data_IF_579155915422
#
_entry.id   IF_579155915422
#
_cell.length_a   1.000
_cell.length_b   1.000
_cell.length_c   1.000
_cell.angle_alpha   90.00
_cell.angle_beta   90.00
_cell.angle_gamma   90.00
#
_symmetry.space_group_name_H-M   'P 1'
#
loop_
_entity.id
_entity.type
_entity.pdbx_description
1 polymer ?
#
# COMPACT_ATOMS: atom_id res chain seq x y z
N UNK A 1 -22.80 6.97 13.14
CA UNK A 1 -22.01 6.54 14.56
C UNK A 1 -20.19 7.76 14.32
N UNK A 2 -20.25 8.67 15.65
CA UNK A 2 -19.04 9.45 15.36
C UNK A 2 -17.34 8.58 15.26
N UNK A 3 -16.75 9.00 14.46
CA UNK A 3 -15.47 8.46 14.75
C UNK A 3 -14.44 9.45 15.64
N UNK A 4 -13.54 8.79 16.19
CA UNK A 4 -13.04 9.17 17.49
C UNK A 4 -11.84 8.65 17.29
N UNK A 5 -10.70 9.42 17.63
CA UNK A 5 -9.22 8.85 17.96
C UNK A 5 -8.93 7.89 18.09
N UNK A 6 -10.06 7.23 18.84
CA UNK A 6 -9.77 5.79 19.49
C UNK A 6 -10.18 5.06 18.65
N UNK A 7 -10.58 4.84 17.12
CA UNK A 7 -10.95 4.38 15.81
C UNK A 7 -9.46 3.96 15.45
N UNK A 8 -8.47 5.12 15.16
CA UNK A 8 -6.78 5.30 14.49
C UNK A 8 -6.48 3.77 14.64
N UNK A 9 -6.23 2.94 13.94
CA UNK A 9 -5.35 1.83 13.98
C UNK A 9 -6.08 0.39 14.54
N UNK A 10 -7.16 0.45 14.92
CA UNK A 10 -7.69 -0.48 15.78
C UNK A 10 -7.84 -1.78 14.96
N UNK A 11 -7.88 -2.05 13.52
CA UNK A 11 -7.84 -2.93 12.55
C UNK A 11 -6.28 -2.97 12.04
N UNK A 12 -5.29 -2.11 12.75
CA UNK A 12 -3.82 -2.27 12.38
C UNK A 12 -3.27 -3.29 13.66
N UNK A 13 -2.20 -4.07 13.00
CA UNK A 13 -1.44 -4.32 14.17
C UNK A 13 -0.12 -3.82 13.88
N UNK A 14 -0.12 -2.25 14.80
CA UNK A 14 1.18 -1.44 14.70
C UNK A 14 1.79 -1.24 16.18
N UNK A 15 2.84 -0.62 16.08
CA UNK A 15 3.54 -0.70 16.74
C UNK A 15 3.29 -0.35 18.34
N UNK A 16 2.10 0.42 18.31
CA UNK A 16 1.26 0.45 19.35
C UNK A 16 0.35 -1.34 20.31
N UNK A 17 -0.06 -1.58 19.06
CA UNK A 17 -0.64 -3.27 19.40
C UNK A 17 0.34 -3.94 19.41
N UNK A 18 1.43 -4.33 19.21
CA UNK A 18 3.19 -4.96 18.92
C UNK A 18 3.87 -4.54 20.61
N UNK A 19 3.49 -3.55 20.93
CA UNK A 19 4.34 -3.33 22.48
C UNK A 19 3.64 -3.38 23.40
N UNK A 20 2.01 -3.68 23.13
CA UNK A 20 0.70 -4.25 23.87
C UNK A 20 0.92 -5.65 24.58
N UNK A 21 1.15 -6.29 23.05
CA UNK A 21 1.01 -7.80 23.18
C UNK A 21 2.11 -8.74 23.02
N UNK A 22 3.39 -8.18 23.03
CA UNK A 22 4.54 -8.77 22.49
C UNK A 22 5.35 -8.83 23.98
N UNK A 23 5.69 -9.82 23.94
CA UNK A 23 7.01 -9.83 25.51
C UNK A 23 8.12 -8.78 24.67
N UNK A 24 8.71 -7.91 26.17
CA UNK A 24 9.71 -7.16 25.57
C UNK A 24 10.60 -7.17 25.05
N UNK A 25 11.66 -8.19 25.60
CA UNK A 25 13.17 -9.19 24.68
C UNK A 25 12.22 -9.02 23.13
N UNK A 26 11.38 -9.63 22.72
CA UNK A 26 10.53 -10.05 21.36
C UNK A 26 10.29 -8.95 20.65
N UNK A 27 9.69 -7.68 21.39
CA UNK A 27 9.31 -6.37 20.19
C UNK A 27 10.40 -5.80 20.30
N UNK A 28 11.77 -5.63 21.08
CA UNK A 28 12.76 -5.17 20.81
C UNK A 28 14.02 -5.58 19.77
N UNK A 29 13.65 -6.97 19.54
CA UNK A 29 14.56 -7.49 18.71
C UNK A 29 13.77 -7.28 17.10
N UNK A 30 12.22 -7.07 17.50
CA UNK A 30 11.33 -6.96 15.93
C UNK A 30 11.70 -5.54 15.45
N UNK A 31 11.81 -4.70 16.53
CA UNK A 31 11.76 -3.17 15.99
C UNK A 31 13.32 -3.24 15.87
N UNK A 32 14.32 -3.95 15.74
CA UNK A 32 15.65 -3.70 15.22
C UNK A 32 15.54 -4.14 13.72
N UNK A 33 14.56 -4.41 13.18
CA UNK A 33 14.38 -5.28 11.82
C UNK A 33 13.54 -4.51 11.32
N UNK A 34 12.78 -3.71 12.02
CA UNK A 34 11.36 -2.77 11.32
C UNK A 34 12.54 -1.32 11.46
N UNK A 35 13.21 -0.85 11.87
CA UNK A 35 14.08 0.36 12.24
C UNK A 35 15.02 0.52 11.33
N UNK A 36 16.10 -0.71 11.59
CA UNK A 36 17.41 -0.65 11.04
C UNK A 36 17.72 -1.61 9.38
N UNK A 37 16.30 -2.71 9.18
CA UNK A 37 16.65 -3.74 8.62
C UNK A 37 17.76 -4.64 8.92
N UNK A 38 18.17 -4.59 9.84
CA UNK A 38 18.35 -6.08 10.90
C UNK A 38 17.52 -7.39 9.94
N UNK A 39 18.60 -8.63 10.07
CA UNK A 39 18.10 -9.36 9.59
C UNK A 39 17.02 -10.45 10.61
N UNK A 40 15.66 -10.65 10.22
CA UNK A 40 14.92 -11.19 11.04
C UNK A 40 15.19 -12.26 11.90
N UNK A 41 15.38 -12.55 13.18
CA UNK A 41 15.21 -13.03 14.14
C UNK A 41 14.53 -14.42 14.02
N UNK A 42 14.87 -15.62 13.29
CA UNK A 42 13.26 -16.85 13.47
C UNK A 42 12.75 -17.05 14.88
N UNK A 43 13.85 -17.09 15.70
CA UNK A 43 13.79 -17.64 17.28
C UNK A 43 11.82 -16.44 17.57
N UNK A 44 12.16 -15.44 17.16
CA UNK A 44 10.91 -14.57 17.71
C UNK A 44 9.39 -14.90 17.15
N UNK A 45 9.72 -15.61 15.82
CA UNK A 45 8.69 -15.68 14.83
C UNK A 45 7.40 -16.23 15.48
N UNK A 46 7.39 -17.55 16.36
CA UNK A 46 6.57 -18.28 16.97
C UNK A 46 5.55 -16.95 17.97
N UNK A 47 6.45 -16.39 19.07
CA UNK A 47 5.55 -15.45 19.76
C UNK A 47 5.05 -14.33 19.12
N UNK A 48 5.52 -14.03 18.14
CA UNK A 48 5.02 -12.48 17.45
C UNK A 48 3.69 -13.47 16.30
N UNK A 49 3.55 -14.74 16.16
CA UNK A 49 2.31 -15.40 15.09
C UNK A 49 1.45 -15.46 16.18
N UNK A 50 1.67 -15.85 17.15
CA UNK A 50 0.63 -16.20 18.31
C UNK A 50 0.03 -15.04 18.61
N UNK A 51 0.39 -13.78 19.15
CA UNK A 51 0.58 -12.81 19.34
C UNK A 51 -0.66 -11.72 18.51
N UNK A 52 -0.44 -11.78 17.04
CA UNK A 52 -0.90 -11.51 16.05
C UNK A 52 -2.15 -12.39 15.73
N UNK A 53 -2.23 -13.59 15.93
CA UNK A 53 -3.78 -14.76 15.83
C UNK A 53 -4.08 -13.93 16.80
N UNK A 54 -3.80 -13.78 18.40
CA UNK A 54 -5.02 -13.52 19.09
C UNK A 54 -5.67 -12.18 18.76
N UNK A 55 -5.09 -11.29 18.90
CA UNK A 55 -5.03 -10.29 18.35
C UNK A 55 -6.25 -9.84 17.10
N UNK A 56 -5.94 -10.85 16.04
CA UNK A 56 -6.87 -10.68 15.05
C UNK A 56 -8.20 -11.70 15.44
N UNK A 57 -8.04 -12.52 16.10
CA UNK A 57 -9.32 -13.72 16.80
C UNK A 57 -9.95 -12.58 17.70
N UNK A 58 -9.37 -11.67 18.78
CA UNK A 58 -10.39 -10.55 19.36
C UNK A 58 -10.96 -9.93 18.38
N UNK A 59 -10.63 -9.31 17.15
CA UNK A 59 -11.14 -8.39 16.50
C UNK A 59 -12.60 -9.20 15.27
N UNK A 60 -12.17 -10.45 15.34
CA UNK A 60 -13.00 -11.58 14.94
C UNK A 60 -12.94 -12.53 13.43
N UNK A 61 -11.55 -12.22 13.82
CA UNK A 61 -10.88 -13.24 12.28
C UNK A 61 -10.62 -14.52 12.67
N UNK A 62 -11.07 -15.13 11.41
CA UNK A 62 -11.15 -16.25 11.42
C UNK A 62 -10.20 -17.38 10.50
N UNK A 63 -9.88 -16.58 9.14
CA UNK A 63 -8.74 -17.19 8.47
C UNK A 63 -7.57 -15.70 8.41
N UNK A 64 -6.56 -16.34 8.03
CA UNK A 64 -5.21 -14.91 7.66
C UNK A 64 -4.93 -15.32 6.01
N UNK A 65 -4.17 -14.37 5.64
CA UNK A 65 -3.60 -14.73 4.36
C UNK A 65 -2.24 -13.97 4.49
N UNK A 66 -1.39 -14.23 3.51
CA UNK A 66 0.06 -13.40 2.87
C UNK A 66 -0.77 -12.46 1.93
N UNK A 67 -0.76 -11.52 2.22
CA UNK A 67 -1.32 -10.37 1.37
C UNK A 67 -0.23 -9.01 0.66
N UNK A 68 -0.03 -9.63 -0.51
CA UNK A 68 0.96 -8.95 -1.97
C UNK A 68 0.23 -8.36 -2.98
N UNK A 69 1.57 -7.85 -3.53
CA UNK A 69 0.50 -6.64 -4.71
C UNK A 69 1.25 -7.46 -6.28
N UNK A 70 0.56 -8.62 -6.82
CA UNK A 70 0.93 -9.40 -8.26
C UNK A 70 1.37 -8.22 -8.67
N UNK A 71 1.67 -8.59 -10.19
CA UNK A 71 1.96 -7.79 -11.11
C UNK A 71 1.05 -8.12 -11.87
N UNK A 72 0.13 -8.93 -11.61
CA UNK A 72 -1.57 -8.51 -12.61
C UNK A 72 -2.66 -8.08 -11.99
N UNK A 73 -2.77 -7.52 -11.04
CA UNK A 73 -4.11 -6.82 -10.23
C UNK A 73 -3.38 -5.56 -8.81
N UNK A 74 -3.95 -5.10 -8.32
CA UNK A 74 -4.06 -4.45 -7.11
C UNK A 74 -3.11 -5.22 -6.14
N UNK A 75 -3.72 -6.19 -5.46
CA UNK A 75 -3.30 -7.41 -4.53
C UNK A 75 -3.93 -8.24 -4.39
N UNK A 76 -3.30 -9.46 -3.64
CA UNK A 76 -3.72 -10.78 -3.90
C UNK A 76 -3.77 -11.36 -2.80
N UNK A 77 -4.79 -12.51 -2.32
CA UNK A 77 -4.85 -13.46 -1.52
C UNK A 77 -5.03 -14.88 -1.68
N UNK A 78 -4.68 -15.32 -0.31
CA UNK A 78 -5.40 -17.09 -0.43
C UNK A 78 -5.02 -17.44 1.09
N UNK A 79 -7.15 -17.33 1.43
CA UNK A 79 -6.96 -17.26 2.96
C UNK A 79 -7.30 -18.35 2.94
N UNK A 80 -6.20 -19.09 4.21
CA UNK A 80 -6.12 -19.86 5.06
C UNK A 80 -6.67 -19.85 6.60
N UNK A 81 -7.56 -20.92 7.04
CA UNK A 81 -8.24 -20.96 8.47
C UNK A 81 -7.33 -21.12 9.11
N UNK A 82 -7.38 -20.51 10.40
CA UNK A 82 -6.72 -20.97 11.55
C UNK A 82 -7.15 -22.04 12.44
N UNK A 83 -8.18 -22.53 11.96
CA UNK A 83 -8.40 -24.00 12.24
C UNK A 83 -7.75 -25.08 11.48
N UNK A 84 -7.24 -26.27 12.11
CA UNK A 84 -6.03 -26.91 11.85
C UNK A 84 -6.96 -28.58 12.42
N UNK A 85 -7.21 -29.84 11.77
CA UNK A 85 -7.79 -31.04 12.33
C UNK A 85 -7.06 -31.61 13.25
N UNK A 86 -6.98 -32.12 14.05
CA UNK A 86 -6.27 -33.50 15.20
C UNK A 86 -6.32 -34.57 14.97
N UNK A 87 -7.18 -34.98 14.07
CA UNK A 87 -7.44 -36.11 13.36
C UNK A 87 -7.99 -37.17 14.05
N UNK A 88 -8.62 -36.54 15.11
CA UNK A 88 -9.77 -37.71 16.40
C UNK A 88 -11.04 -37.10 16.10
N UNK A 89 -11.34 -35.81 14.91
CA UNK A 89 -12.54 -34.88 14.98
C UNK A 89 -12.76 -34.14 15.71
N UNK A 90 -11.58 -33.96 16.09
CA UNK A 90 -11.68 -32.41 16.90
C UNK A 90 -10.60 -31.50 16.15
N UNK A 91 -10.99 -30.02 16.61
CA UNK A 91 -9.82 -28.71 16.14
C UNK A 91 -9.23 -27.89 16.86
N UNK A 92 -7.91 -27.74 16.51
CA UNK A 92 -6.93 -26.73 17.30
C UNK A 92 -7.03 -25.63 16.56
N UNK A 93 -7.06 -24.32 17.26
CA UNK A 93 -6.32 -23.31 16.04
C UNK A 93 -5.16 -22.79 16.46
N UNK A 94 -4.44 -23.44 15.30
CA UNK A 94 -2.99 -22.76 14.70
C UNK A 94 -2.66 -21.99 14.23
N UNK A 95 -1.48 -21.04 14.19
CA UNK A 95 -0.88 -20.13 13.53
C UNK A 95 0.76 -19.91 14.37
N UNK A 96 1.65 -20.67 13.27
CA UNK A 96 3.24 -20.72 13.94
C UNK A 96 3.72 -19.28 13.11
N UNK A 97 5.32 -19.30 13.20
CA UNK A 97 5.83 -18.46 13.15
C UNK A 97 6.71 -19.10 11.57
N UNK A 98 6.66 -20.50 11.03
CA UNK A 98 6.46 -20.52 9.93
C UNK A 98 5.72 -20.23 8.91
N UNK A 99 4.19 -20.45 9.24
CA UNK A 99 3.12 -19.91 8.33
C UNK A 99 3.02 -17.88 8.83
N UNK A 100 3.89 -17.33 9.48
CA UNK A 100 3.49 -16.22 9.34
C UNK A 100 5.03 -15.66 8.40
N UNK A 101 6.54 -16.13 8.51
CA UNK A 101 7.33 -15.91 8.07
C UNK A 101 7.54 -15.96 6.27
N UNK A 102 6.60 -16.95 5.88
CA UNK A 102 6.47 -17.69 4.54
C UNK A 102 5.39 -18.68 4.49
N UNK A 103 4.99 -18.76 3.62
CA UNK A 103 4.12 -19.34 2.59
C UNK A 103 4.34 -19.93 1.16
N UNK A 104 3.42 -20.87 0.88
CA UNK A 104 3.80 -21.56 -0.74
C UNK A 104 2.79 -21.51 -1.56
N UNK A 105 2.34 -19.83 -1.89
CA UNK A 105 0.96 -19.85 -2.75
C UNK A 105 1.52 -20.71 -4.02
N UNK A 106 0.11 -21.67 -4.70
CA UNK A 106 0.60 -22.85 -5.58
C UNK A 106 0.85 -21.22 -7.08
N UNK A 107 2.26 -21.73 -7.25
CA UNK A 107 2.90 -20.88 -8.70
C UNK A 107 2.93 -21.63 -10.15
N UNK A 108 1.73 -22.62 -10.05
CA UNK A 108 2.21 -23.52 -11.12
C UNK A 108 1.41 -23.19 -12.84
N UNK A 109 0.78 -21.48 -12.64
CA UNK A 109 0.34 -20.74 -12.95
C UNK A 109 0.86 -19.75 -13.45
N UNK A 110 2.15 -19.70 -13.30
CA UNK A 110 3.25 -18.71 -13.67
C UNK A 110 3.27 -18.52 -15.46
N UNK A 111 3.28 -17.49 -16.28
CA UNK A 111 2.98 -17.20 -16.89
C UNK A 111 4.89 -18.06 -17.75
N UNK A 112 5.30 -17.62 -17.63
CA UNK A 112 7.24 -18.41 -17.63
C UNK A 112 6.93 -19.71 -17.99
N UNK A 113 5.72 -20.67 -17.54
CA UNK A 113 5.41 -21.62 -17.79
C UNK A 113 6.51 -22.77 -18.54
N UNK A 114 7.59 -23.50 -18.17
CA UNK A 114 8.41 -24.31 -18.63
C UNK A 114 8.37 -25.79 -17.88
N UNK A 115 8.95 -26.78 -18.06
CA UNK A 115 8.78 -27.85 -17.18
C UNK A 115 10.18 -27.60 -16.05
N UNK A 116 9.64 -27.56 -15.12
CA UNK A 116 10.47 -27.11 -13.78
C UNK A 116 10.51 -28.17 -12.74
N UNK A 117 11.17 -28.57 -12.17
CA UNK A 117 11.47 -29.18 -10.34
C UNK A 117 10.17 -28.50 -9.90
N UNK A 118 8.80 -29.04 -9.13
CA UNK A 118 8.22 -28.51 -8.44
C UNK A 118 9.09 -27.43 -7.11
N UNK A 119 9.36 -27.34 -6.27
CA UNK A 119 10.13 -26.54 -5.75
C UNK A 119 10.38 -25.18 -6.66
N UNK A 120 11.25 -25.51 -7.86
CA UNK A 120 11.53 -24.48 -8.78
C UNK A 120 10.49 -23.45 -9.43
N UNK A 121 9.28 -24.40 -9.58
CA UNK A 121 8.29 -23.54 -10.21
C UNK A 121 7.22 -22.71 -9.48
N UNK A 122 6.96 -23.32 -7.92
CA UNK A 122 6.49 -22.58 -7.23
C UNK A 122 7.08 -21.31 -6.83
N UNK A 123 6.19 -19.82 -6.38
CA UNK A 123 6.46 -18.76 -5.58
C UNK A 123 6.62 -18.42 -4.30
N UNK A 124 7.37 -18.24 -3.49
CA UNK A 124 7.05 -17.87 -2.04
C UNK A 124 6.62 -16.55 -1.91
N UNK A 125 5.87 -16.34 -0.47
CA UNK A 125 5.89 -15.07 -0.06
C UNK A 125 6.31 -14.97 1.20
N UNK A 126 6.97 -13.82 1.50
CA UNK A 126 7.80 -13.76 3.07
C UNK A 126 7.69 -12.46 3.56
N UNK A 127 7.17 -12.47 4.74
CA UNK A 127 6.66 -11.45 5.59
C UNK A 127 7.68 -10.45 5.45
N UNK A 128 6.99 -9.27 5.26
CA UNK A 128 7.62 -8.05 5.47
C UNK A 128 6.96 -7.81 6.67
N UNK A 129 7.53 -7.72 7.93
CA UNK A 129 7.50 -7.05 9.41
C UNK A 129 7.94 -5.60 9.24
N UNK A 130 8.05 -4.96 8.64
CA UNK A 130 8.03 -3.45 8.13
C UNK A 130 6.94 -2.62 7.97
N UNK A 131 5.64 -3.59 7.59
CA UNK A 131 4.81 -2.53 6.88
C UNK A 131 3.43 -3.29 8.46
N UNK A 132 2.72 -3.22 8.69
CA UNK A 132 1.64 -3.36 9.53
C UNK A 132 0.50 -4.38 9.01
N UNK A 133 0.42 -5.62 9.43
CA UNK A 133 -0.25 -6.70 9.49
C UNK A 133 -1.89 -5.65 9.67
N UNK A 134 -2.80 -6.03 9.38
CA UNK A 134 -4.15 -5.79 9.77
C UNK A 134 -4.82 -6.83 9.06
N UNK A 135 -6.26 -6.23 9.80
CA UNK A 135 -8.00 -7.59 9.47
C UNK A 135 -8.93 -6.76 8.61
N UNK A 136 -9.01 -7.52 7.81
CA UNK A 136 -10.28 -7.04 6.67
C UNK A 136 -11.19 -7.53 6.74
N UNK A 137 -12.46 -6.41 6.22
CA UNK A 137 -13.72 -7.21 6.95
C UNK A 137 -14.21 -7.55 5.19
N UNK A 138 -14.51 -8.91 5.30
CA UNK A 138 -14.64 -8.88 3.77
C UNK A 138 -16.30 -9.01 3.58
N UNK A 139 -17.14 -9.46 2.74
CA UNK A 139 -18.69 -9.10 2.77
C UNK A 139 -19.21 -10.67 3.51
N UNK A 140 -20.25 -10.28 4.01
CA UNK A 140 -21.24 -11.42 4.83
C UNK A 140 -20.35 -11.06 6.46
N UNK A 141 -19.53 -9.97 6.76
CA UNK A 141 -19.12 -9.96 8.01
C UNK A 141 -17.94 -10.72 8.31
N UNK A 142 -17.46 -11.98 7.56
CA UNK A 142 -16.15 -12.51 8.00
C UNK A 142 -15.07 -11.22 7.80
N UNK A 143 -14.20 -11.77 8.78
CA UNK A 143 -12.90 -10.97 8.73
C UNK A 143 -11.40 -12.13 8.64
N UNK A 144 -10.79 -11.54 8.13
CA UNK A 144 -9.32 -12.15 7.70
C UNK A 144 -8.18 -11.61 8.24
N UNK A 145 -7.27 -11.90 8.49
CA UNK A 145 -5.90 -11.06 9.19
C UNK A 145 -4.89 -11.28 7.85
N UNK A 146 -4.74 -9.83 6.97
CA UNK A 146 -3.61 -9.58 6.07
C UNK A 146 -2.31 -9.53 6.70
N UNK A 147 -1.18 -10.43 5.98
CA UNK A 147 0.00 -10.06 6.20
C UNK A 147 0.77 -9.46 5.14
N UNK A 148 1.05 -8.28 5.38
CA UNK A 148 2.04 -7.73 4.38
C UNK A 148 3.20 -8.70 3.67
N UNK A 149 3.49 -9.26 2.27
CA UNK A 149 4.37 -10.07 2.67
C UNK A 149 4.80 -9.47 1.07
N UNK A 150 6.06 -10.05 0.49
CA UNK A 150 6.65 -10.07 -0.65
C UNK A 150 6.85 -11.19 -1.11
N UNK A 151 6.42 -11.47 -2.93
CA UNK A 151 6.50 -12.54 -3.47
C UNK A 151 7.47 -12.70 -4.42
N UNK A 152 8.33 -14.10 -4.18
CA UNK A 152 9.79 -14.37 -4.95
C UNK A 152 9.06 -15.66 -5.33
N UNK A 153 10.54 -16.04 -6.77
CA UNK A 153 10.96 -17.06 -6.96
C UNK A 153 11.54 -18.22 -6.10
N UNK A 154 12.04 -19.17 -6.33
CA UNK A 154 12.88 -20.26 -5.57
C UNK A 154 14.31 -19.60 -5.78
N UNK A 155 14.81 -19.00 -6.45
CA UNK A 155 16.18 -18.38 -7.09
C UNK A 155 16.05 -16.31 -6.49
N UNK A 156 14.91 -16.31 -5.91
CA UNK A 156 15.00 -15.06 -5.72
C UNK A 156 14.33 -14.17 -6.19
N UNK A 157 14.29 -14.27 -7.53
CA UNK A 157 13.66 -13.06 -8.38
C UNK A 157 12.43 -12.97 -7.85
N UNK A 158 11.90 -11.50 -8.22
CA UNK A 158 10.83 -10.86 -7.88
C UNK A 158 9.46 -10.99 -8.80
N UNK A 159 8.36 -11.47 -7.98
CA UNK A 159 7.02 -11.93 -9.02
C UNK A 159 6.08 -10.96 -8.50
N UNK A 160 6.45 -9.58 -7.66
CA UNK A 160 5.59 -8.73 -7.42
C UNK A 160 6.05 -7.44 -7.57
N UNK A 161 5.33 -6.15 -7.27
CA UNK A 161 5.96 -4.79 -6.96
C UNK A 161 6.57 -4.15 -5.88
N UNK A 162 6.38 -5.09 -4.93
CA UNK A 162 7.15 -5.02 -3.56
C UNK A 162 8.75 -5.16 -3.08
N UNK A 163 8.49 -6.58 -3.88
CA UNK A 163 10.40 -6.91 -4.13
C UNK A 163 11.47 -5.84 -4.57
N UNK A 164 10.96 -4.96 -5.27
CA UNK A 164 11.83 -4.02 -6.07
C UNK A 164 12.00 -3.07 -5.37
N UNK A 165 10.93 -2.17 -5.07
CA UNK A 165 10.21 -1.38 -4.31
C UNK A 165 11.56 -1.78 -3.02
N UNK A 166 11.06 -2.57 -2.59
CA UNK A 166 12.18 -2.54 -0.48
C UNK A 166 13.85 -2.75 -1.70
N UNK A 167 14.24 -3.37 -2.60
CA UNK A 167 15.36 -3.20 -2.81
C UNK A 167 16.31 -2.00 -3.28
N UNK A 168 15.31 -0.76 -3.65
CA UNK A 168 15.39 0.30 -4.41
C UNK A 168 15.86 1.07 -2.80
N UNK A 169 14.89 0.96 -1.84
CA UNK A 169 15.07 1.62 -0.20
C UNK A 169 16.39 1.24 0.20
N UNK A 170 16.81 0.12 0.03
CA UNK A 170 18.30 -0.41 0.80
C UNK A 170 19.27 0.29 -0.35
N UNK A 171 19.00 0.08 -1.47
CA UNK A 171 20.22 0.97 -2.29
C UNK A 171 20.29 1.83 -2.51
N UNK A 172 19.43 2.88 -2.10
CA UNK A 172 19.20 4.27 -1.81
C UNK A 172 19.83 5.01 -0.49
N UNK A 173 19.42 3.88 0.24
CA UNK A 173 19.93 4.05 1.59
C UNK A 173 21.33 3.79 1.88
N UNK A 174 22.11 2.68 1.11
CA UNK A 174 23.08 2.53 1.38
C UNK A 174 24.12 3.25 0.68
N UNK A 175 23.52 4.00 -0.90
CA UNK A 175 24.58 5.04 -1.71
C UNK A 175 24.23 6.56 -0.21
N UNK A 176 23.43 7.02 -0.06
CA UNK A 176 23.14 8.26 0.47
C UNK A 176 23.69 8.01 1.60
N UNK A 177 24.11 7.17 2.35
CA UNK A 177 24.98 6.75 3.38
C UNK A 177 26.56 7.07 3.21
N UNK A 178 26.57 6.81 1.95
CA UNK A 178 28.15 6.80 1.39
C UNK A 178 28.05 8.40 0.97
N UNK A 179 27.64 9.01 0.50
CA UNK A 179 27.14 10.34 0.28
C UNK A 179 27.94 11.56 1.38
N UNK A 180 26.45 10.99 2.50
CA UNK A 180 26.75 11.98 3.71
C UNK A 180 28.24 12.19 4.35
N UNK A 181 28.61 10.77 4.04
CA UNK A 181 30.17 10.37 4.79
C UNK A 181 30.78 11.54 4.18
N UNK A 182 31.09 11.84 3.11
CA UNK A 182 31.87 12.96 2.28
C UNK A 182 31.49 14.12 3.41
N UNK A 183 30.61 14.77 3.61
CA UNK A 183 30.04 15.98 4.04
C UNK A 183 30.17 15.86 5.69
N UNK A 184 30.83 15.06 6.49
CA UNK A 184 31.12 14.68 7.41
C UNK A 184 29.69 14.16 7.97
N UNK A 185 28.68 13.80 7.79
CA UNK A 185 27.30 13.34 8.35
C UNK A 185 27.13 11.52 8.45
N UNK A 186 27.15 11.00 9.68
CA UNK A 186 27.29 9.47 9.94
C UNK A 186 25.62 9.12 10.58
N UNK A 187 24.26 9.40 9.95
CA UNK A 187 23.35 9.09 9.98
C UNK A 187 23.49 7.57 9.94
N UNK A 188 22.49 6.57 10.95
CA UNK A 188 22.22 5.26 11.07
C UNK A 188 21.93 4.92 9.71
N UNK A 189 20.84 5.66 9.17
CA UNK A 189 19.44 5.29 8.06
C UNK A 189 18.92 6.27 7.14
N UNK A 190 19.31 6.13 6.19
CA UNK A 190 18.16 6.98 5.35
C UNK A 190 17.04 6.66 5.02
N UNK A 191 15.97 6.96 4.77
CA UNK A 191 14.85 6.30 4.06
C UNK A 191 14.08 7.44 3.07
N UNK A 192 13.33 6.89 1.88
CA UNK A 192 12.77 7.63 1.61
C UNK A 192 11.14 7.57 2.29
N UNK A 193 10.59 8.70 1.67
CA UNK A 193 9.00 8.97 2.20
C UNK A 193 8.44 9.12 1.02
N UNK A 194 7.22 9.02 1.21
CA UNK A 194 6.19 9.50 -0.23
C UNK A 194 5.02 9.82 0.64
N UNK A 195 4.33 10.72 -0.01
CA UNK A 195 2.72 10.79 0.27
C UNK A 195 1.81 11.07 -1.12
N UNK A 196 1.42 9.79 -1.10
CA UNK A 196 0.73 9.34 -2.39
C UNK A 196 -0.91 10.42 -2.45
N UNK A 197 -1.07 10.86 -3.24
CA UNK A 197 -2.44 11.52 -3.84
C UNK A 197 -3.03 11.17 -4.29
N UNK A 198 -4.18 10.46 -3.98
CA UNK A 198 -4.89 9.46 -5.06
C UNK A 198 -6.45 10.17 -5.36
N UNK A 199 -6.32 10.42 -6.74
CA UNK A 199 -7.10 10.95 -7.52
C UNK A 199 -8.07 9.39 -8.02
N UNK A 200 -9.63 10.03 -8.02
CA UNK A 200 -10.49 9.20 -8.26
C UNK A 200 -11.36 9.47 -8.95
N UNK A 201 -12.64 9.06 -9.78
CA UNK A 201 -14.15 9.20 -10.45
C UNK A 201 -14.93 8.62 -9.19
N UNK A 202 -16.30 9.34 -8.75
CA UNK A 202 -17.56 8.87 -8.97
C UNK A 202 -18.81 8.56 -9.72
N UNK A 203 -19.00 7.91 -10.08
CA UNK A 203 -20.12 7.31 -11.16
C UNK A 203 -21.26 6.95 -10.67
N UNK A 204 -22.40 7.35 -10.80
CA UNK A 204 -23.50 6.54 -10.65
C UNK A 204 -23.27 4.76 -11.06
N UNK A 205 -24.02 3.80 -9.98
CA UNK A 205 -23.73 2.61 -10.23
C UNK A 205 -24.95 2.15 -11.28
N UNK A 206 -25.83 2.78 -11.56
CA UNK A 206 -26.81 2.29 -12.24
C UNK A 206 -26.23 2.48 -13.98
N UNK A 207 -26.05 3.81 -13.95
CA UNK A 207 -24.75 4.60 -14.80
C UNK A 207 -24.41 3.54 -15.75
N UNK A 208 -23.15 3.33 -14.54
CA UNK A 208 -21.62 2.56 -15.06
C UNK A 208 -22.31 0.96 -15.03
N UNK A 209 -23.57 0.66 -14.80
CA UNK A 209 -23.89 -1.07 -15.16
C UNK A 209 -24.54 -1.26 -16.71
N UNK A 210 -24.98 0.12 -17.23
CA UNK A 210 -25.36 0.08 -18.52
C UNK A 210 -24.21 0.36 -19.85
N UNK A 211 -22.98 0.52 -18.91
CA UNK A 211 -21.65 0.73 -20.21
C UNK A 211 -21.06 -0.44 -19.97
N UNK A 212 -20.93 -1.24 -20.85
CA UNK A 212 -19.80 -2.28 -21.13
C UNK A 212 -18.20 -1.92 -21.16
N UNK A 213 -18.10 -0.66 -21.73
CA UNK A 213 -16.84 -0.42 -21.79
C UNK A 213 -16.18 -0.13 -20.33
N UNK A 214 -16.55 0.88 -19.85
CA UNK A 214 -16.42 1.09 -18.35
C UNK A 214 -16.72 -0.28 -17.21
N UNK A 215 -17.71 -0.86 -17.64
CA UNK A 215 -17.45 -2.79 -16.70
C UNK A 215 -16.17 -3.49 -17.42
N UNK A 216 -15.88 -3.33 -18.51
CA UNK A 216 -14.88 -4.27 -19.36
C UNK A 216 -13.01 -3.44 -18.65
N UNK A 217 -13.58 -2.70 -19.28
CA UNK A 217 -12.13 -1.38 -19.64
C UNK A 217 -11.82 -0.40 -18.28
N UNK A 218 -12.79 0.10 -17.38
CA UNK A 218 -12.56 1.06 -16.65
C UNK A 218 -12.32 1.85 -17.09
N UNK A 219 -12.55 2.41 -18.45
CA UNK A 219 -12.75 3.49 -19.36
C UNK A 219 -13.84 3.86 -20.19
N UNK A 220 -14.05 4.61 -21.03
CA UNK A 220 -15.49 4.86 -22.28
C UNK A 220 -14.15 4.53 -23.31
N UNK A 221 -14.65 4.13 -24.39
CA UNK A 221 -14.09 3.75 -25.33
C UNK A 221 -15.23 4.94 -26.88
N UNK A 222 -16.37 4.77 -26.35
CA UNK A 222 -17.24 5.62 -27.30
C UNK A 222 -18.21 6.45 -26.51
N UNK A 223 -19.21 6.97 -27.46
CA UNK A 223 -19.99 8.29 -27.06
C UNK A 223 -19.35 9.14 -26.79
N UNK A 224 -20.47 10.40 -26.62
CA UNK A 224 -20.08 11.96 -27.15
C UNK A 224 -19.42 12.00 -25.75
N UNK A 225 -18.75 13.15 -25.90
CA UNK A 225 -18.09 13.80 -24.79
C UNK A 225 -19.08 14.40 -23.70
N UNK A 226 -18.71 14.39 -22.17
CA UNK A 226 -19.45 15.35 -21.43
C UNK A 226 -19.97 16.99 -21.72
N UNK A 227 -21.18 17.09 -21.56
CA UNK A 227 -21.71 18.33 -21.97
C UNK A 227 -20.78 19.62 -21.06
N UNK A 228 -20.44 19.19 -20.14
CA UNK A 228 -19.19 20.21 -19.45
C UNK A 228 -17.95 19.96 -19.54
N UNK A 229 -17.14 20.42 -19.65
CA UNK A 229 -15.38 19.99 -19.15
C UNK A 229 -15.17 20.61 -17.73
N UNK A 230 -13.85 21.10 -18.06
CA UNK A 230 -13.11 21.79 -16.92
C UNK A 230 -13.13 23.36 -16.93
N UNK A 231 -14.23 23.92 -17.83
CA UNK A 231 -14.15 25.41 -17.89
C UNK A 231 -14.19 25.86 -16.43
N UNK A 232 -13.47 26.91 -16.48
CA UNK A 232 -13.24 27.60 -15.25
C UNK A 232 -12.86 27.03 -13.51
N UNK A 233 -12.09 26.05 -13.71
CA UNK A 233 -12.06 25.15 -12.42
C UNK A 233 -13.26 24.87 -11.44
N UNK A 234 -14.27 24.94 -12.53
CA UNK A 234 -15.26 25.33 -11.38
C UNK A 234 -16.57 24.00 -10.58
N UNK A 235 -15.45 22.76 -10.77
CA UNK A 235 -15.78 21.45 -10.02
C UNK A 235 -14.60 21.49 -9.18
N UNK A 236 -13.33 22.40 -9.21
CA UNK A 236 -12.59 21.96 -8.49
C UNK A 236 -12.84 23.47 -6.84
N UNK A 237 -13.41 24.37 -7.18
CA UNK A 237 -13.56 25.48 -6.67
C UNK A 237 -15.38 25.25 -5.98
N UNK A 238 -15.96 23.98 -6.69
CA UNK A 238 -17.27 23.86 -6.63
C UNK A 238 -17.63 23.12 -5.05
N UNK A 239 -18.98 23.41 -4.55
CA UNK A 239 -19.54 22.42 -3.09
C UNK A 239 -19.13 21.11 -3.64
N UNK A 240 -18.61 20.17 -2.44
CA UNK A 240 -18.57 18.68 -2.12
C UNK A 240 -20.26 18.16 -2.26
N UNK A 241 -21.14 17.55 -2.84
CA UNK A 241 -22.15 17.50 -3.19
C UNK A 241 -22.61 16.14 -2.31
N UNK A 242 -23.81 16.51 -0.89
CA UNK A 242 -24.34 15.66 0.44
C UNK A 242 -23.79 14.21 -0.17
N UNK A 243 -24.38 13.50 -0.84
CA UNK A 243 -24.19 11.81 -1.36
C UNK A 243 -22.57 11.77 -1.83
N UNK A 244 -21.88 12.22 -2.01
CA UNK A 244 -20.07 12.12 -2.29
C UNK A 244 -19.67 12.82 -0.30
N UNK A 245 -20.24 13.83 -0.28
CA UNK A 245 -19.87 13.91 1.31
C UNK A 245 -20.22 12.84 2.39
N UNK A 246 -21.18 12.27 1.73
CA UNK A 246 -21.70 11.03 2.70
C UNK A 246 -20.72 9.64 2.45
N UNK A 247 -20.64 9.22 1.54
CA UNK A 247 -19.00 8.33 0.58
C UNK A 247 -18.12 8.94 1.21
N UNK A 248 -17.60 9.72 1.24
CA UNK A 248 -16.35 10.50 2.00
C UNK A 248 -16.20 10.25 3.25
N UNK A 249 -16.95 10.30 4.24
CA UNK A 249 -17.24 10.33 5.48
C UNK A 249 -16.99 8.89 5.87
N UNK A 250 -17.69 7.99 5.19
CA UNK A 250 -17.73 6.63 5.38
C UNK A 250 -16.06 5.90 4.76
N UNK A 251 -15.77 6.15 4.19
CA UNK A 251 -14.51 6.09 3.68
C UNK A 251 -13.19 6.38 4.62
N UNK A 252 -13.42 7.06 5.19
CA UNK A 252 -12.39 7.68 5.85
C UNK A 252 -12.21 6.53 7.30
N UNK A 253 -13.39 6.64 7.82
CA UNK A 253 -13.77 5.58 8.57
C UNK A 253 -13.21 4.49 8.44
N UNK A 254 -13.40 3.67 7.65
CA UNK A 254 -12.64 2.79 7.44
C UNK A 254 -11.30 2.74 7.16
N UNK A 255 -10.59 3.83 6.00
CA UNK A 255 -9.10 3.69 6.24
C UNK A 255 -8.81 4.29 7.96
N UNK A 256 -9.17 4.87 8.24
CA UNK A 256 -8.38 5.71 10.24
C UNK A 256 -8.65 4.34 10.59
N UNK A 257 -9.80 2.74 10.36
CA UNK A 257 -9.62 1.86 11.56
C UNK A 257 -8.72 0.76 10.73
N UNK A 258 -8.20 1.31 9.30
CA UNK A 258 -7.14 0.12 9.03
C UNK A 258 -5.69 1.22 9.26
N UNK A 259 -5.47 2.04 9.98
CA UNK A 259 -4.11 3.02 10.37
C UNK A 259 -3.83 3.84 9.04
N UNK A 260 -4.69 4.18 8.11
CA UNK A 260 -4.48 4.84 7.10
C UNK A 260 -4.82 6.11 7.80
N UNK A 261 -3.69 7.21 7.34
CA UNK A 261 -4.09 8.32 8.21
C UNK A 261 -4.62 9.40 6.80
N UNK A 262 -5.42 9.07 6.51
CA UNK A 262 -6.33 9.94 5.31
C UNK A 262 -6.38 11.07 6.12
N UNK A 263 -5.99 11.90 5.24
CA UNK A 263 -6.17 14.10 6.29
C UNK A 263 -7.34 14.94 5.49
N UNK A 264 -7.01 14.57 3.95
CA UNK A 264 -7.60 15.68 3.04
C UNK A 264 -8.16 15.37 1.42
N UNK A 265 -9.57 15.72 1.70
CA UNK A 265 -10.35 15.16 0.30
C UNK A 265 -10.98 16.06 -0.08
N UNK A 266 -11.05 16.71 -1.48
CA UNK A 266 -11.66 17.76 -2.03
C UNK A 266 -12.14 17.04 -3.27
N UNK A 267 -12.88 18.33 -4.15
CA UNK A 267 -12.95 17.92 -5.68
C UNK A 267 -11.91 18.04 -6.39
N UNK A 268 -11.91 17.52 -7.74
CA UNK A 268 -10.67 17.74 -8.79
C UNK A 268 -11.12 18.19 -9.62
N UNK A 269 -10.38 18.93 -11.12
CA UNK A 269 -11.08 19.58 -11.74
C UNK A 269 -12.19 19.52 -12.53
N UNK A 270 -12.04 17.75 -12.78
CA UNK A 270 -12.45 16.77 -14.05
C UNK A 270 -13.92 16.98 -13.01
N UNK A 271 -15.07 17.02 -14.11
CA UNK A 271 -16.53 16.44 -13.49
C UNK A 271 -16.34 15.13 -12.86
N UNK A 272 -17.16 14.85 -11.44
CA UNK A 272 -17.45 13.77 -10.57
C UNK A 272 -15.82 13.02 -10.54
N UNK A 273 -15.12 14.34 -10.60
CA UNK A 273 -13.45 13.55 -9.89
C UNK A 273 -13.29 14.06 -8.68
N UNK A 274 -12.71 13.52 -7.71
CA UNK A 274 -12.42 13.58 -6.26
C UNK A 274 -10.76 13.45 -6.13
N UNK A 275 -10.02 13.71 -5.03
CA UNK A 275 -9.14 13.06 -4.30
C UNK A 275 -8.89 13.10 -3.48
N UNK A 276 -8.50 11.89 -2.41
CA UNK A 276 -8.10 11.82 -0.93
C UNK A 276 -6.47 11.70 -0.93
N UNK A 277 -6.33 12.43 0.19
CA UNK A 277 -4.36 12.81 0.41
C UNK A 277 -4.29 12.16 2.01
N UNK A 278 -3.28 11.13 1.80
CA UNK A 278 -2.97 10.48 3.47
C UNK A 278 -1.69 11.56 3.94
N UNK A 279 -1.34 11.14 4.90
CA UNK A 279 -0.58 11.80 5.58
C UNK A 279 0.87 10.54 5.12
N UNK A 280 1.95 11.52 4.41
CA UNK A 280 2.83 11.09 4.34
C UNK A 280 3.61 9.76 4.64
N UNK A 281 4.38 9.03 4.69
CA UNK A 281 4.87 7.82 5.36
C UNK A 281 5.90 7.34 4.69
N UNK A 282 6.69 6.39 5.36
CA UNK A 282 7.87 5.36 4.69
C UNK A 282 7.48 4.30 3.09
N UNK A 283 8.61 4.94 2.24
CA UNK A 283 7.51 4.20 1.15
C UNK A 283 6.92 3.21 0.74
N UNK A 284 7.31 2.13 1.73
CA UNK A 284 6.83 0.76 1.59
C UNK A 284 5.59 0.94 2.22
N UNK A 285 5.40 1.38 3.43
CA UNK A 285 4.36 1.22 3.91
C UNK A 285 2.67 2.61 3.51
N UNK A 286 3.63 3.31 2.79
CA UNK A 286 2.52 4.07 1.91
C UNK A 286 2.32 4.12 0.48
N UNK A 287 3.08 3.28 0.05
CA UNK A 287 2.37 2.26 -1.11
C UNK A 287 1.29 1.01 -0.57
N UNK A 288 1.63 0.33 0.65
CA UNK A 288 0.80 -0.72 0.88
C UNK A 288 -0.10 -0.04 1.19
N UNK A 289 -0.22 0.99 1.90
CA UNK A 289 -2.08 1.95 2.30
C UNK A 289 -2.47 2.34 1.27
N UNK A 290 -1.96 2.98 0.24
CA UNK A 290 -2.47 3.16 -1.18
C UNK A 290 -2.93 2.04 -1.89
N UNK A 291 -2.83 0.95 -2.12
CA UNK A 291 -3.34 -0.22 -2.54
C UNK A 291 -4.08 -0.82 -1.89
N UNK A 292 -4.85 -0.81 -0.05
CA UNK A 292 -5.68 -0.63 -0.10
C UNK A 292 -6.63 0.20 0.62
N UNK A 293 -6.06 1.66 0.02
CA UNK A 293 -6.90 2.56 0.04
C UNK A 293 -7.90 2.28 -1.43
N UNK A 294 -7.46 2.52 -2.54
CA UNK A 294 -7.83 2.30 -3.89
C UNK A 294 -9.30 0.72 -3.37
N UNK A 295 -8.74 -0.39 -3.21
CA UNK A 295 -9.55 -1.79 -2.72
C UNK A 295 -11.19 -0.78 -2.06
N UNK A 296 -10.17 -0.06 -0.61
CA UNK A 296 -11.39 0.71 -0.15
C UNK A 296 -12.50 1.68 -0.50
N UNK A 297 -12.00 2.08 -1.83
CA UNK A 297 -12.58 3.49 -2.64
C UNK A 297 -13.69 2.55 -3.47
N UNK A 298 -13.08 1.53 -3.96
CA UNK A 298 -14.31 0.56 -4.67
C UNK A 298 -15.21 -0.08 -3.54
N UNK A 299 -15.28 -0.45 -2.67
CA UNK A 299 -16.22 -1.04 -1.88
C UNK A 299 -17.22 -0.31 -1.44
N UNK A 300 -16.29 0.96 -0.92
CA UNK A 300 -17.24 2.26 -0.40
C UNK A 300 -18.38 2.55 -1.40
N UNK A 301 -17.53 3.35 -2.32
CA UNK A 301 -18.13 3.68 -3.35
C UNK A 301 -19.64 2.32 -3.99
N UNK A 302 -19.51 1.51 -3.99
CA UNK A 302 -20.12 -0.18 -3.68
C UNK A 302 -21.62 0.34 -3.16
N UNK A 303 -21.26 0.53 -1.73
CA UNK A 303 -22.20 0.83 -0.50
C UNK A 303 -22.87 1.90 -0.62
N UNK A 304 -22.47 2.95 -1.41
CA UNK A 304 -23.20 4.01 -1.90
C UNK A 304 -23.57 4.45 -2.73
N UNK A 305 -23.97 3.39 -3.41
CA UNK A 305 -24.52 3.48 -4.73
C UNK A 305 -23.81 4.30 -6.04
N UNK A 306 -22.41 4.17 -6.03
CA UNK A 306 -21.86 4.73 -7.09
C UNK A 306 -20.74 3.79 -7.45
N UNK A 307 -19.78 3.82 -8.70
CA UNK A 307 -18.96 3.10 -9.17
C UNK A 307 -17.32 3.81 -8.91
N UNK A 308 -15.95 3.46 -8.50
CA UNK A 308 -15.23 4.20 -8.50
C UNK A 308 -14.44 4.01 -9.52
N UNK A 309 -14.18 4.68 -9.82
CA UNK A 309 -12.92 4.51 -11.44
C UNK A 309 -11.74 4.51 -11.33
N UNK A 310 -10.55 4.13 -11.07
CA UNK A 310 -9.62 4.36 -11.04
C UNK A 310 -8.10 3.72 -12.05
N UNK A 311 -8.81 3.94 -13.10
CA UNK A 311 -8.43 3.95 -14.66
C UNK A 311 -7.53 5.46 -14.54
N UNK A 312 -6.49 5.74 -14.97
CA UNK A 312 -5.16 6.54 -15.36
C UNK A 312 -6.27 7.57 -16.13
N UNK A 313 -6.84 6.93 -17.46
CA UNK A 313 -7.72 8.37 -18.23
C UNK A 313 -9.31 7.05 -18.27
N UNK A 314 -9.86 7.57 -17.72
CA UNK A 314 -11.49 7.43 -17.21
C UNK A 314 -12.32 7.76 -18.59
N UNK A 315 -12.09 9.10 -18.91
CA UNK A 315 -13.01 9.92 -20.16
C UNK A 315 -11.75 10.79 -20.74
N UNK A 316 -12.00 10.75 -21.74
CA UNK A 316 -10.73 11.61 -22.64
C UNK A 316 -10.92 13.09 -22.76
N UNK A 317 -9.92 13.87 -22.86
CA UNK A 317 -9.90 15.36 -22.95
C UNK A 317 -10.15 15.80 -21.41
N UNK A 318 -10.25 15.48 -20.48
CA UNK A 318 -10.24 15.90 -19.31
C UNK A 318 -9.51 15.05 -18.81
N UNK A 319 -8.96 15.15 -17.24
CA UNK A 319 -7.73 14.86 -16.40
C UNK A 319 -8.53 13.50 -16.06
N UNK A 320 -7.71 12.28 -15.33
CA UNK A 320 -7.62 11.45 -14.93
C UNK A 320 -7.25 11.07 -13.46
N UNK A 321 -7.25 9.93 -12.88
CA UNK A 321 -7.65 9.15 -11.50
C UNK A 321 -5.97 9.45 -11.79
N UNK A 322 -5.13 9.98 -11.76
CA UNK A 322 -3.84 10.50 -11.11
C UNK A 322 -3.47 9.82 -9.72
N UNK A 323 -1.82 9.53 -9.69
CA UNK A 323 -1.60 9.01 -8.50
C UNK A 323 -0.19 10.26 -8.12
N UNK A 324 -0.55 11.65 -7.71
CA UNK A 324 0.23 12.07 -7.69
C UNK A 324 1.23 12.36 -6.04
N UNK A 325 2.60 12.04 -6.24
CA UNK A 325 3.78 11.56 -5.30
C UNK A 325 4.72 12.37 -4.35
N UNK A 326 4.41 12.90 -4.02
CA UNK A 326 4.88 14.19 -2.99
C UNK A 326 6.20 13.32 -2.48
N UNK A 327 7.11 13.32 -2.49
CA UNK A 327 8.18 12.65 -1.83
C UNK A 327 9.64 13.18 -1.49
N UNK A 328 10.47 12.39 -0.54
CA UNK A 328 11.78 12.70 -0.07
C UNK A 328 12.50 11.71 0.14
N UNK A 329 13.99 11.99 0.58
CA UNK A 329 14.62 11.81 1.18
C UNK A 329 15.24 11.81 2.61
N UNK A 330 15.62 11.39 3.70
CA UNK A 330 15.26 11.98 5.16
C UNK A 330 16.53 11.03 6.13
N UNK A 331 17.06 11.48 6.49
CA UNK A 331 18.09 10.76 7.57
C UNK A 331 17.23 10.63 8.85
N UNK A 332 18.03 9.32 9.47
CA UNK A 332 16.96 8.97 10.86
C UNK A 332 17.59 10.05 12.04
N UNK A 333 18.03 10.85 12.09
CA UNK A 333 18.32 12.33 12.43
C UNK A 333 17.49 13.52 12.06
N UNK A 334 16.67 13.49 11.48
CA UNK A 334 15.43 13.97 10.66
C UNK A 334 16.31 15.03 9.36
N UNK A 335 17.11 15.16 8.59
CA UNK A 335 18.00 15.81 8.02
C UNK A 335 16.98 15.56 6.51
N UNK A 336 16.36 16.19 5.67
CA UNK A 336 15.71 16.17 4.24
C UNK A 336 17.09 16.24 3.55
N UNK A 337 17.35 15.37 2.93
CA UNK A 337 18.13 15.75 1.70
C UNK A 337 17.65 16.61 0.31
N UNK A 338 16.55 16.69 -0.26
CA UNK A 338 16.11 17.24 -0.86
C UNK A 338 15.31 18.75 -0.35
N UNK A 339 16.02 19.29 0.98
CA UNK A 339 15.74 20.56 1.54
C UNK A 339 16.80 21.57 0.70
N UNK A 340 16.46 22.28 -0.09
CA UNK A 340 17.36 23.28 -0.87
C UNK A 340 17.89 24.21 0.29
N UNK A 341 17.25 24.86 1.61
CA UNK A 341 17.70 25.62 2.60
C UNK A 341 17.12 27.14 1.72
N UNK A 342 17.89 28.16 3.01
CA UNK A 342 17.57 29.67 2.19
C UNK A 342 18.87 30.15 0.90
N UNK A 343 19.88 29.35 0.76
CA UNK A 343 20.36 29.50 -0.44
C UNK A 343 20.51 28.17 -1.35
N UNK A 344 19.63 27.90 -1.79
CA UNK A 344 19.72 26.68 -2.82
C UNK A 344 21.07 26.76 -3.80
N UNK A 345 21.63 27.54 -4.24
CA UNK A 345 22.84 27.50 -5.02
C UNK A 345 24.21 27.84 -4.36
N UNK A 346 24.32 27.35 -3.14
CA UNK A 346 25.40 27.34 -2.40
C UNK A 346 25.34 26.29 -1.26
N UNK A 347 24.32 25.07 -1.61
CA UNK A 347 23.68 23.79 -0.76
C UNK A 347 24.17 22.79 -1.74
N UNK A 348 25.88 22.10 -1.54
CA UNK A 348 26.51 21.35 -2.33
C UNK A 348 25.39 20.03 -2.09
N UNK A 349 25.39 19.86 -1.22
CA UNK A 349 24.99 18.70 -0.65
C UNK A 349 23.22 18.58 -1.21
N UNK A 350 22.34 19.25 -1.08
CA UNK A 350 21.44 19.60 -1.87
C UNK A 350 21.45 19.42 -3.43
N UNK A 351 22.62 19.97 -3.83
CA UNK A 351 21.98 19.91 -5.80
C UNK A 351 23.35 18.82 -6.23
N UNK A 352 23.93 18.09 -5.13
CA UNK A 352 24.27 17.28 -5.57
C UNK A 352 23.24 15.95 -6.01
N UNK A 353 22.41 15.88 -4.57
CA UNK A 353 21.23 14.67 -4.75
C UNK A 353 20.45 15.43 -5.31
N UNK A 354 20.07 16.52 -5.83
CA UNK A 354 19.26 16.80 -7.18
C UNK A 354 19.88 16.08 -8.48
N UNK A 355 21.23 17.15 -8.56
CA UNK A 355 21.86 16.00 -9.44
C UNK A 355 21.76 14.74 -9.64
N UNK A 356 21.76 13.78 -8.70
CA UNK A 356 21.64 12.14 -9.10
C UNK A 356 20.54 12.05 -9.33
N UNK A 357 19.43 12.55 -8.76
CA UNK A 357 17.88 12.03 -9.36
C UNK A 357 17.82 12.75 -11.00
N UNK A 358 18.14 14.09 -10.99
CA UNK A 358 17.76 14.36 -12.35
C UNK A 358 18.46 13.87 -13.47
N UNK A 359 19.37 13.05 -13.05
CA UNK A 359 20.13 11.70 -13.56
C UNK A 359 19.51 10.86 -13.85
N UNK A 360 18.97 10.37 -12.61
CA UNK A 360 18.09 8.93 -12.62
C UNK A 360 17.08 8.70 -13.83
N UNK A 361 16.27 9.81 -13.52
CA UNK A 361 15.42 10.41 -14.19
C UNK A 361 15.44 10.34 -15.63
N UNK A 362 16.92 11.51 -16.18
CA UNK A 362 17.14 11.70 -17.79
C UNK A 362 17.35 9.94 -18.33
N UNK A 363 17.64 9.41 -17.47
CA UNK A 363 18.26 7.70 -17.84
C UNK A 363 17.26 6.74 -18.21
N UNK A 364 16.36 6.53 -16.88
CA UNK A 364 15.63 5.91 -17.32
C UNK A 364 13.30 6.19 -17.15
N UNK A 365 13.77 7.27 -17.89
CA UNK A 365 12.21 7.71 -18.13
C UNK A 365 11.56 7.20 -18.65
N UNK A 366 12.13 6.52 -19.65
CA UNK A 366 11.25 5.28 -20.87
C UNK A 366 10.87 4.31 -19.73
N UNK A 367 11.35 3.70 -18.88
CA UNK A 367 10.52 2.89 -18.04
C UNK A 367 9.66 3.41 -16.73
N UNK A 368 9.84 4.96 -16.48
CA UNK A 368 8.74 5.90 -15.51
C UNK A 368 7.76 5.66 -15.89
N UNK A 369 7.73 6.12 -17.41
CA UNK A 369 6.22 6.80 -18.28
C UNK A 369 5.93 5.38 -18.72
N UNK A 370 4.50 5.16 -18.31
CA UNK A 370 3.53 4.17 -18.91
C UNK A 370 3.31 4.38 -20.38
N UNK A 371 3.07 3.71 -21.83
CA UNK A 371 2.71 4.57 -22.88
C UNK A 371 1.19 4.47 -22.65
N UNK A 372 1.13 6.35 -22.72
CA UNK A 372 -0.38 7.00 -22.52
C UNK A 372 -0.50 7.03 -24.26
N UNK A 373 -1.02 5.49 -25.09
CA UNK A 373 -1.51 5.32 -25.59
C UNK A 373 -3.26 5.19 -25.86
#
# INVERSE_FOLDING_TARGET
>A
MEVTAEDLGKRSFCEAVMRARLPKAVFKELKKTIDYGAPLDAAIADSVAIAMREWAKELGATHYTHWFHPLTNLTAEKHDSFMDPVGDGTFITEFTGKELIKAEPDGSSFPSGGIRETCAARGYTVWDCTSPAFVKEIPDGCKVLCIPTIFISYTGESLDHKTPLLRSMDAVNKQALRILKLFGKTPAKVTASVGPEQEYFLIDKDKFNQRLDLKLTGRTLFGAPAPKGQELDDQYFGVIKDKVSHFMRELNKDLWEYGIPAKTQHNEVAPSQHEIAPIYGTTNVATDQNQLLMETLKKVAERNGFACLLHEKPFAGVNGSGKHNNWSITTDDGINLLEPGKTPHENVQFLLVLTCILKAVAVSYTHLTLPTT
#
